data_IF_919978545342
#
_entry.id   IF_919978545342
#
_cell.length_a   1.000
_cell.length_b   1.000
_cell.length_c   1.000
_cell.angle_alpha   90.00
_cell.angle_beta   90.00
_cell.angle_gamma   90.00
#
_symmetry.space_group_name_H-M   'P 1'
#
loop_
_entity.id
_entity.type
_entity.pdbx_description
1 polymer ?
#
# COMPACT_ATOMS: atom_id res chain seq x y z
N UNK A 1 -18.92 13.88 -14.69
CA UNK A 1 -20.24 14.14 -14.43
C UNK A 1 -20.06 15.50 -13.60
N UNK A 2 -20.60 16.50 -13.52
CA UNK A 2 -20.47 18.19 -12.66
C UNK A 2 -21.67 17.92 -12.33
N UNK A 3 -21.08 17.73 -10.60
CA UNK A 3 -22.01 17.62 -9.50
C UNK A 3 -23.21 19.20 -9.62
N UNK A 4 -24.32 19.01 -9.25
CA UNK A 4 -25.18 19.75 -8.99
C UNK A 4 -24.93 20.76 -8.02
N UNK A 5 -25.36 22.03 -8.43
CA UNK A 5 -25.19 23.55 -7.44
C UNK A 5 -26.36 23.40 -7.46
N UNK A 6 -26.82 23.35 -6.05
CA UNK A 6 -27.82 23.29 -5.32
C UNK A 6 -28.06 25.34 -4.82
N UNK A 7 -27.04 26.05 -4.77
CA UNK A 7 -26.88 26.88 -4.96
C UNK A 7 -28.00 27.91 -5.57
N UNK A 8 -27.82 27.01 -6.65
CA UNK A 8 -28.62 27.73 -7.75
C UNK A 8 -30.51 27.51 -8.29
N UNK A 9 -30.81 26.20 -7.45
CA UNK A 9 -31.92 25.52 -7.50
C UNK A 9 -33.08 26.42 -6.56
N UNK A 10 -34.02 27.32 -7.38
CA UNK A 10 -35.04 27.71 -6.55
C UNK A 10 -35.70 27.45 -5.70
N UNK A 11 -36.32 26.33 -5.50
CA UNK A 11 -36.29 25.73 -4.05
C UNK A 11 -35.94 25.67 -3.00
N UNK A 12 -34.35 25.72 -3.52
CA UNK A 12 -32.87 25.58 -1.97
C UNK A 12 -33.41 26.92 -1.77
N UNK A 13 -33.39 28.14 -2.30
CA UNK A 13 -33.71 29.58 -2.63
C UNK A 13 -34.61 29.87 -1.59
N UNK A 14 -36.17 29.39 -1.67
CA UNK A 14 -37.24 29.81 -1.25
C UNK A 14 -36.96 29.39 0.55
N UNK A 15 -36.23 27.95 0.77
CA UNK A 15 -36.24 27.21 1.79
C UNK A 15 -35.49 28.25 2.34
N UNK A 16 -34.27 28.62 2.25
CA UNK A 16 -33.30 29.29 2.99
C UNK A 16 -33.73 30.71 3.52
N UNK A 17 -34.70 31.32 2.64
CA UNK A 17 -35.25 32.20 3.19
C UNK A 17 -36.52 32.28 3.58
N UNK A 18 -37.35 31.05 3.65
CA UNK A 18 -37.95 31.13 5.03
C UNK A 18 -37.52 30.64 6.44
N UNK A 19 -36.42 30.43 6.02
CA UNK A 19 -35.31 29.40 7.25
C UNK A 19 -34.63 30.94 8.10
N UNK A 20 -34.97 32.35 7.04
CA UNK A 20 -34.03 33.00 7.77
C UNK A 20 -32.66 32.93 8.02
N UNK A 21 -32.02 32.19 7.26
CA UNK A 21 -30.73 31.57 7.07
C UNK A 21 -29.77 32.01 6.69
N UNK A 22 -28.96 33.34 7.20
CA UNK A 22 -27.81 33.87 6.67
C UNK A 22 -26.69 33.00 5.85
N UNK A 23 -26.29 33.52 4.53
CA UNK A 23 -25.23 32.63 3.63
C UNK A 23 -24.13 33.03 4.75
N UNK A 24 -23.25 32.07 4.49
CA UNK A 24 -22.09 31.90 5.21
C UNK A 24 -21.42 31.42 4.03
N UNK A 25 -20.30 32.39 3.21
CA UNK A 25 -19.37 31.78 2.32
C UNK A 25 -18.53 30.73 3.29
N UNK A 26 -18.03 29.57 2.75
CA UNK A 26 -17.33 28.29 3.08
C UNK A 26 -15.91 28.70 2.70
N UNK A 27 -15.36 29.81 4.01
CA UNK A 27 -14.17 29.96 3.85
C UNK A 27 -13.26 28.73 3.99
N UNK A 28 -12.69 27.56 3.10
CA UNK A 28 -11.93 26.83 3.54
C UNK A 28 -10.28 27.02 3.12
N UNK A 29 -9.60 26.98 4.01
CA UNK A 29 -8.57 27.08 3.80
C UNK A 29 -8.01 26.32 3.15
N UNK A 30 -8.76 24.68 3.48
CA UNK A 30 -7.99 23.29 2.41
C UNK A 30 -8.34 23.55 1.17
N UNK A 31 -6.96 24.04 0.60
CA UNK A 31 -6.66 24.00 -1.12
C UNK A 31 -6.84 22.52 -1.58
N UNK A 32 -8.09 22.04 -2.38
CA UNK A 32 -7.56 21.09 -2.52
C UNK A 32 -6.48 20.52 -3.46
N UNK A 33 -5.34 20.42 -2.79
CA UNK A 33 -3.94 19.99 -3.71
C UNK A 33 -4.58 18.98 -4.45
N UNK A 34 -4.66 18.94 -5.79
CA UNK A 34 -4.62 17.69 -6.55
C UNK A 34 -3.40 16.97 -6.10
N UNK A 35 -3.49 15.53 -5.76
CA UNK A 35 -2.28 14.80 -5.83
C UNK A 35 -1.87 14.19 -7.05
N UNK A 36 -0.90 15.08 -7.40
CA UNK A 36 -0.10 15.17 -8.75
C UNK A 36 0.84 14.43 -8.30
N UNK A 37 0.56 12.80 -8.16
CA UNK A 37 1.16 12.14 -8.23
C UNK A 37 1.20 11.29 -9.03
N UNK A 38 2.51 11.41 -9.55
CA UNK A 38 2.66 10.65 -11.23
C UNK A 38 2.99 9.16 -10.50
N UNK A 39 3.61 8.83 -10.01
CA UNK A 39 3.84 7.27 -9.37
C UNK A 39 2.34 6.83 -8.10
N UNK A 40 1.55 7.44 -7.97
CA UNK A 40 0.39 6.86 -7.51
C UNK A 40 -0.33 6.64 -8.57
N UNK A 41 -0.63 7.46 -9.32
CA UNK A 41 -1.02 7.57 -11.16
C UNK A 41 -0.44 5.85 -11.39
N UNK A 42 1.14 5.60 -11.82
CA UNK A 42 1.52 4.43 -12.23
C UNK A 42 1.13 3.59 -11.77
N UNK A 43 1.15 3.40 -9.93
CA UNK A 43 0.69 2.17 -9.42
C UNK A 43 -0.73 1.79 -9.37
N UNK A 44 -1.46 2.57 -9.72
CA UNK A 44 -3.47 2.56 -10.28
C UNK A 44 -3.72 2.09 -11.72
N UNK A 45 -2.21 2.30 -12.67
CA UNK A 45 -2.47 1.60 -13.88
C UNK A 45 -1.52 0.30 -13.93
N UNK A 46 -0.39 0.29 -13.51
CA UNK A 46 0.25 -0.87 -14.09
C UNK A 46 0.12 -1.83 -12.82
N UNK A 47 -0.03 -1.29 -11.58
CA UNK A 47 -0.27 -1.88 -10.67
C UNK A 47 1.43 -1.88 -9.37
N UNK A 48 2.33 -1.81 -9.94
CA UNK A 48 3.68 -0.81 -9.25
C UNK A 48 4.81 -0.07 -9.63
N UNK A 49 5.48 0.30 -8.88
CA UNK A 49 6.04 1.88 -9.26
C UNK A 49 7.41 1.63 -8.80
N UNK A 50 8.48 2.38 -9.40
CA UNK A 50 10.01 2.22 -8.84
C UNK A 50 9.87 3.15 -7.43
N UNK A 51 10.47 3.29 -6.24
CA UNK A 51 10.28 4.21 -5.96
C UNK A 51 12.27 4.42 -5.23
N UNK A 52 12.40 5.56 -4.92
CA UNK A 52 13.93 5.74 -4.35
C UNK A 52 13.85 5.50 -2.58
N UNK A 53 14.71 5.56 -1.90
CA UNK A 53 14.60 4.69 -0.22
C UNK A 53 14.18 6.07 0.06
N UNK A 54 14.27 7.28 -0.28
CA UNK A 54 13.58 8.41 0.69
C UNK A 54 12.12 8.47 0.81
N UNK A 55 11.81 7.95 -0.62
CA UNK A 55 10.27 8.43 -0.87
C UNK A 55 9.32 7.07 0.21
N UNK A 56 9.87 5.73 0.29
CA UNK A 56 10.16 4.88 0.83
C UNK A 56 9.47 5.07 2.32
N UNK A 57 10.51 6.16 2.93
CA UNK A 57 10.34 6.84 4.48
C UNK A 57 8.94 7.45 4.90
N UNK A 58 8.59 8.07 3.69
CA UNK A 58 7.45 8.72 4.08
C UNK A 58 6.26 7.55 3.65
N UNK A 59 6.39 5.94 3.38
CA UNK A 59 5.03 5.47 3.75
C UNK A 59 4.57 5.08 5.11
N UNK A 60 3.16 5.36 5.11
CA UNK A 60 2.66 5.39 6.47
C UNK A 60 2.12 3.27 6.86
N UNK A 61 2.04 3.50 8.28
CA UNK A 61 1.83 2.34 8.30
C UNK A 61 0.45 2.16 8.93
N UNK A 62 -0.27 1.42 8.35
CA UNK A 62 -1.71 1.47 9.29
C UNK A 62 -2.31 -0.15 9.18
N UNK A 63 -2.99 -0.32 10.81
CA UNK A 63 -2.85 -1.87 10.84
C UNK A 63 -1.81 -2.77 10.48
N UNK A 64 -0.68 -2.56 10.83
CA UNK A 64 0.83 -3.13 10.48
C UNK A 64 1.05 -3.68 9.03
N UNK A 65 0.45 -2.69 8.38
CA UNK A 65 0.89 -2.86 6.44
C UNK A 65 1.04 -1.29 6.28
N UNK A 66 1.92 -1.46 4.97
CA UNK A 66 2.49 -0.02 4.19
C UNK A 66 1.13 0.09 3.50
N UNK A 67 0.93 1.76 3.74
CA UNK A 67 -0.14 2.56 3.70
C UNK A 67 0.41 3.84 2.25
N UNK A 68 0.53 3.66 1.01
CA UNK A 68 1.28 4.87 0.25
C UNK A 68 -0.06 5.65 -0.48
N UNK A 69 -0.44 6.78 0.10
CA UNK A 69 -1.14 7.45 -0.42
C UNK A 69 -3.04 6.59 -0.61
N UNK A 70 -3.15 5.93 0.95
CA UNK A 70 -3.99 5.17 0.78
C UNK A 70 -4.32 3.97 -0.21
N UNK A 71 -3.43 4.00 -0.60
CA UNK A 71 -3.22 2.32 -0.75
C UNK A 71 -2.46 1.61 -0.23
N UNK A 72 -2.68 0.16 -0.45
CA UNK A 72 -2.11 -1.19 0.77
C UNK A 72 -1.20 -1.60 -0.49
N UNK A 73 0.24 -1.11 -0.26
CA UNK A 73 1.13 -1.46 -0.80
C UNK A 73 2.37 -2.86 -0.33
N UNK A 74 3.19 -3.43 -1.00
CA UNK A 74 4.18 -4.39 -0.88
C UNK A 74 5.35 -3.72 -1.57
N UNK A 75 6.46 -4.08 -0.51
CA UNK A 75 8.12 -3.54 -0.75
C UNK A 75 8.36 -4.57 -1.37
N UNK A 76 9.34 -4.20 -2.77
CA UNK A 76 9.94 -5.68 -3.01
C UNK A 76 11.96 -4.75 -3.95
N UNK A 77 12.62 -5.58 -3.88
CA UNK A 77 13.65 -5.36 -4.50
C UNK A 77 13.53 -5.55 -6.28
N UNK A 78 13.44 -5.12 -7.37
CA UNK A 78 13.55 -5.35 -8.27
C UNK A 78 14.91 -6.11 -9.37
N UNK A 79 16.10 -5.34 -8.48
CA UNK A 79 17.16 -5.58 -8.64
C UNK A 79 18.09 -7.08 -7.92
N UNK A 80 17.29 -8.17 -8.47
CA UNK A 80 17.64 -9.09 -7.79
C UNK A 80 19.15 -10.23 -7.83
N UNK A 81 19.85 -11.02 -7.06
CA UNK A 81 21.41 -11.44 -7.09
C UNK A 81 21.20 -13.01 -7.82
N UNK A 82 21.78 -13.22 -8.81
CA UNK A 82 21.01 -14.92 -9.34
C UNK A 82 21.64 -15.63 -8.16
N UNK A 83 23.03 -15.53 -7.63
CA UNK A 83 23.15 -16.51 -6.69
C UNK A 83 21.78 -16.82 -5.28
N UNK A 84 20.96 -16.23 -5.32
CA UNK A 84 20.19 -16.21 -4.47
C UNK A 84 18.73 -16.36 -4.83
N UNK A 85 18.34 -17.37 -6.11
CA UNK A 85 17.35 -17.42 -6.64
C UNK A 85 16.87 -19.04 -6.07
N UNK A 86 17.71 -19.68 -5.28
CA UNK A 86 17.31 -21.11 -5.16
C UNK A 86 16.52 -20.66 -3.52
N UNK A 87 17.35 -19.57 -2.74
CA UNK A 87 16.62 -19.20 -1.39
C UNK A 87 15.63 -18.48 -1.42
N UNK A 88 15.04 -18.12 -2.52
CA UNK A 88 13.94 -17.25 -3.27
C UNK A 88 14.05 -15.53 -2.57
N UNK A 89 13.38 -14.91 -3.18
CA UNK A 89 13.63 -13.54 -3.58
C UNK A 89 12.63 -13.13 -2.48
N UNK A 90 11.93 -11.69 -1.62
CA UNK A 90 11.67 -11.80 -0.60
C UNK A 90 10.89 -10.60 -0.59
N UNK A 91 9.04 -10.00 -0.47
CA UNK A 91 8.79 -8.95 -0.24
C UNK A 91 8.50 -8.57 0.99
N UNK A 92 8.30 -7.08 1.61
CA UNK A 92 8.23 -6.75 2.71
C UNK A 92 6.50 -6.17 2.48
N UNK A 93 6.06 -6.05 3.66
CA UNK A 93 3.84 -5.68 4.21
C UNK A 93 4.08 -4.81 5.20
N UNK A 94 5.08 -4.30 6.04
CA UNK A 94 5.41 -3.83 6.99
C UNK A 94 6.77 -3.92 7.64
N UNK A 95 6.87 -2.88 8.56
CA UNK A 95 8.07 -1.88 8.64
C UNK A 95 8.49 -2.97 9.63
N UNK A 96 9.39 -3.85 9.18
CA UNK A 96 10.19 -5.12 9.96
C UNK A 96 11.64 -4.74 10.01
N UNK A 97 12.70 -5.47 10.66
CA UNK A 97 14.11 -5.28 10.91
C UNK A 97 14.50 -5.27 9.60
N UNK A 98 14.53 -5.80 9.13
CA UNK A 98 15.44 -5.76 7.54
C UNK A 98 15.27 -4.33 6.87
N UNK A 99 13.85 -4.14 6.67
CA UNK A 99 13.44 -2.65 5.57
C UNK A 99 14.25 -1.68 6.48
N UNK A 100 14.04 -1.59 8.08
CA UNK A 100 14.33 -0.51 8.80
C UNK A 100 16.38 -0.60 8.79
N UNK A 101 16.67 -1.71 8.67
CA UNK A 101 17.87 -1.79 8.41
C UNK A 101 18.68 -1.42 7.25
N UNK A 102 17.86 -1.63 6.19
CA UNK A 102 18.08 -0.96 4.80
C UNK A 102 17.52 0.58 4.60
N UNK A 103 16.87 1.08 4.94
CA UNK A 103 16.71 2.08 5.12
C UNK A 103 17.80 3.10 5.92
N UNK A 104 18.62 3.01 7.22
CA UNK A 104 19.64 3.03 8.09
C UNK A 104 21.27 3.09 7.40
N UNK A 105 20.96 2.55 6.98
CA UNK A 105 22.34 1.68 5.80
C UNK A 105 22.31 2.34 3.95
N UNK A 106 21.26 2.73 3.83
CA UNK A 106 20.95 3.83 2.60
C UNK A 106 21.57 2.66 1.68
N UNK A 107 21.03 1.61 1.61
CA UNK A 107 21.22 0.69 0.34
C UNK A 107 20.70 1.10 -1.05
N UNK A 108 22.13 1.04 -1.89
CA UNK A 108 21.31 1.65 -2.86
C UNK A 108 20.70 0.59 -3.62
N UNK A 109 19.28 0.16 -3.71
CA UNK A 109 19.09 -0.98 -4.14
C UNK A 109 17.09 -0.46 -4.83
N UNK A 110 16.68 -0.95 -6.07
CA UNK A 110 15.93 -0.42 -7.01
C UNK A 110 14.80 -1.25 -5.79
N UNK A 111 13.77 -0.27 -5.49
CA UNK A 111 12.42 -1.01 -4.38
C UNK A 111 11.46 -0.51 -5.54
N UNK A 112 10.94 -0.91 -5.54
CA UNK A 112 9.29 -0.70 -5.99
C UNK A 112 7.89 -1.32 -4.99
N UNK A 113 6.88 -0.16 -5.11
CA UNK A 113 5.96 -0.26 -4.70
C UNK A 113 5.07 -1.42 -5.62
N UNK A 114 4.11 -2.27 -5.04
CA UNK A 114 3.14 -2.59 -5.69
C UNK A 114 2.12 -3.19 -5.12
N UNK A 115 0.80 -2.78 -5.61
CA UNK A 115 -0.88 -3.02 -5.05
C UNK A 115 -0.99 -4.95 -5.40
N UNK A 116 -0.02 -5.29 -6.02
CA UNK A 116 -0.03 -7.18 -6.39
C UNK A 116 -0.40 -7.49 -5.41
N UNK A 117 -1.07 -8.92 -5.27
CA UNK A 117 -1.51 -9.26 -3.94
C UNK A 117 -1.31 -11.20 -4.52
N UNK A 118 -1.10 -11.58 -5.78
CA UNK A 118 -1.22 -12.67 -6.21
C UNK A 118 0.35 -13.71 -5.79
N UNK A 119 1.05 -12.65 -5.57
CA UNK A 119 2.32 -13.16 -5.07
C UNK A 119 3.68 -13.35 -5.94
N UNK A 120 3.12 -12.74 -7.11
CA UNK A 120 3.96 -13.16 -8.40
C UNK A 120 4.69 -11.53 -8.80
N UNK A 121 5.81 -11.41 -9.19
CA UNK A 121 6.56 -9.92 -9.23
C UNK A 121 7.43 -10.06 -10.37
N UNK A 122 7.68 -8.72 -10.99
CA UNK A 122 8.70 -8.72 -12.37
C UNK A 122 10.09 -8.03 -11.51
N UNK A 123 11.45 -8.90 -11.93
CA UNK A 123 12.13 -8.85 -11.19
C UNK A 123 13.61 -8.41 -12.37
N UNK A 124 14.53 -8.38 -12.12
CA UNK A 124 15.82 -8.35 -12.89
C UNK A 124 16.74 -9.41 -12.10
N UNK A 125 17.38 -10.15 -13.20
CA UNK A 125 18.27 -11.10 -12.30
C UNK A 125 19.82 -10.68 -12.38
N UNK A 126 20.81 -10.38 -11.93
CA UNK A 126 21.62 -9.53 -12.07
C UNK A 126 22.80 -10.56 -11.33
N UNK A 127 24.24 -10.90 -12.43
CA UNK A 127 25.20 -11.41 -12.02
C UNK A 127 26.28 -10.81 -12.04
N UNK A 128 27.35 -11.12 -11.11
CA UNK A 128 28.29 -9.82 -11.20
C UNK A 128 28.60 -8.65 -11.75
N UNK A 129 26.97 -8.04 -11.05
CA UNK A 129 26.82 -6.07 -11.41
C UNK A 129 26.02 -6.06 -12.74
N UNK A 130 25.94 -7.06 -13.40
CA UNK A 130 25.24 -7.13 -14.86
C UNK A 130 23.93 -7.65 -14.66
N UNK A 131 23.05 -7.43 -15.45
CA UNK A 131 21.64 -7.53 -15.56
C UNK A 131 21.86 -8.53 -16.65
N UNK A 132 21.44 -9.82 -16.28
CA UNK A 132 21.51 -10.66 -17.38
C UNK A 132 20.17 -11.46 -17.68
N UNK A 133 19.09 -10.72 -17.02
CA UNK A 133 17.76 -11.49 -17.70
C UNK A 133 16.26 -9.84 -16.51
N UNK A 134 15.73 -9.38 -17.64
CA UNK A 134 14.61 -8.59 -16.99
C UNK A 134 13.27 -9.03 -17.44
N UNK A 135 12.42 -8.22 -16.51
CA UNK A 135 11.10 -8.34 -16.49
C UNK A 135 10.83 -9.67 -15.99
N UNK A 136 11.55 -10.80 -15.48
CA UNK A 136 11.13 -12.16 -14.99
C UNK A 136 10.25 -12.42 -14.26
N UNK A 137 8.76 -12.51 -14.70
CA UNK A 137 8.22 -13.14 -13.18
C UNK A 137 8.12 -13.83 -12.15
N UNK A 138 8.38 -13.42 -11.25
CA UNK A 138 9.02 -14.86 -10.54
C UNK A 138 8.50 -14.67 -8.77
N UNK A 139 7.52 -15.83 -8.47
CA UNK A 139 6.66 -15.73 -6.84
C UNK A 139 7.83 -15.56 -5.96
N UNK A 140 7.41 -14.49 -5.16
CA UNK A 140 8.00 -13.95 -3.89
C UNK A 140 7.94 -14.38 -2.78
N UNK A 141 8.31 -14.99 -2.04
CA UNK A 141 8.08 -15.07 -0.59
C UNK A 141 8.04 -13.95 0.74
N UNK A 142 7.11 -13.72 2.05
CA UNK A 142 6.65 -13.25 2.63
C UNK A 142 8.75 -12.77 3.63
N UNK A 143 8.31 -11.91 3.57
CA UNK A 143 9.86 -11.41 4.13
C UNK A 143 9.73 -12.51 6.26
N UNK A 144 10.67 -13.03 6.80
CA UNK A 144 10.39 -13.87 7.88
C UNK A 144 10.53 -12.56 9.30
N UNK A 145 10.89 -11.45 8.90
CA UNK A 145 10.87 -10.21 9.58
C UNK A 145 9.34 -9.88 9.90
N UNK A 146 8.67 -9.50 8.27
CA UNK A 146 7.17 -8.88 8.79
C UNK A 146 6.73 -9.49 9.52
N UNK A 147 6.60 -11.45 9.16
CA UNK A 147 5.49 -12.09 10.23
C UNK A 147 5.80 -11.94 11.72
N UNK A 148 7.20 -11.78 11.89
CA UNK A 148 7.62 -11.57 12.87
C UNK A 148 7.09 -10.03 13.68
N UNK A 149 7.33 -8.98 12.94
CA UNK A 149 7.04 -7.72 13.34
C UNK A 149 5.62 -7.57 13.61
N UNK A 150 4.20 -8.56 13.05
CA UNK A 150 3.07 -8.53 13.18
C UNK A 150 2.84 -9.71 14.20
N UNK A 151 3.35 -9.93 14.67
CA UNK A 151 3.28 -11.66 15.42
C UNK A 151 2.17 -12.45 14.47
N UNK A 152 2.67 -12.33 13.48
CA UNK A 152 1.10 -13.25 12.58
C UNK A 152 1.30 -14.61 12.94
N UNK A 153 0.13 -15.39 13.49
CA UNK A 153 -0.43 -16.61 13.77
C UNK A 153 0.59 -16.85 15.44
N UNK A 154 0.83 -16.07 15.70
CA UNK A 154 2.01 -16.48 16.90
C UNK A 154 3.47 -16.62 16.32
N UNK A 155 3.85 -16.15 15.37
CA UNK A 155 4.95 -16.25 14.61
C UNK A 155 6.40 -15.80 15.49
N UNK A 156 5.97 -14.79 16.27
CA UNK A 156 7.68 -14.18 17.39
C UNK A 156 7.70 -15.87 18.37
N UNK A 157 6.42 -15.77 19.14
CA UNK A 157 6.87 -17.42 20.43
C UNK A 157 6.69 -19.11 19.62
N UNK A 158 6.56 -18.95 18.29
CA UNK A 158 6.76 -20.08 17.94
C UNK A 158 8.13 -20.85 18.05
N UNK A 159 7.83 -22.30 18.02
CA UNK A 159 9.26 -23.02 17.72
C UNK A 159 9.48 -23.12 16.68
N UNK A 160 10.60 -23.69 16.24
CA UNK A 160 11.29 -23.38 14.80
C UNK A 160 10.18 -24.24 13.98
N UNK A 161 9.93 -25.28 13.79
CA UNK A 161 8.95 -26.17 13.13
C UNK A 161 7.53 -25.37 12.48
N UNK A 162 7.25 -24.74 13.68
CA UNK A 162 5.52 -23.78 13.32
C UNK A 162 5.88 -23.07 12.83
N UNK A 163 6.92 -22.15 12.80
CA UNK A 163 8.00 -20.76 12.33
C UNK A 163 7.88 -21.49 10.28
N UNK A 164 8.35 -21.93 10.30
CA UNK A 164 8.44 -22.52 8.92
C UNK A 164 7.18 -23.02 8.21
N UNK A 165 6.55 -24.02 9.08
CA UNK A 165 4.96 -23.96 8.87
C UNK A 165 4.41 -22.74 8.24
N UNK A 166 4.54 -21.47 9.23
CA UNK A 166 3.57 -20.68 8.92
C UNK A 166 4.20 -19.38 7.35
N UNK A 167 5.45 -19.84 7.94
CA UNK A 167 6.34 -19.11 6.74
C UNK A 167 5.88 -19.89 5.26
N UNK A 168 6.07 -21.04 4.99
CA UNK A 168 5.69 -21.87 4.00
C UNK A 168 4.10 -21.19 3.34
N UNK A 169 3.40 -21.50 4.51
CA UNK A 169 1.92 -21.35 4.31
C UNK A 169 1.74 -19.87 3.79
N UNK A 170 2.24 -19.13 4.05
CA UNK A 170 1.71 -17.33 4.23
C UNK A 170 1.56 -17.30 2.38
N UNK A 171 -0.09 -17.09 2.18
CA UNK A 171 -0.54 -15.94 1.21
C UNK A 171 -0.83 -15.15 1.22
N UNK A 172 0.16 -13.95 0.38
CA UNK A 172 -0.77 -12.46 0.26
C UNK A 172 -2.00 -12.19 -0.05
N UNK A 173 -2.48 -12.63 -0.68
CA UNK A 173 -3.90 -12.33 -1.09
C UNK A 173 -4.81 -12.59 0.51
N UNK A 174 -4.58 -13.75 0.61
CA UNK A 174 -5.68 -14.25 1.77
C UNK A 174 -4.97 -13.29 3.20
N UNK A 175 -3.64 -13.12 3.41
CA UNK A 175 -3.69 -12.02 4.57
C UNK A 175 -3.87 -10.57 4.20
N UNK A 176 -4.25 -10.23 2.92
CA UNK A 176 -4.85 -8.98 2.26
C UNK A 176 -6.47 -8.90 2.63
N UNK A 177 -7.03 -9.73 2.09
CA UNK A 177 -8.35 -10.00 1.97
C UNK A 177 -9.24 -10.10 3.35
N UNK A 178 -8.53 -9.73 4.32
CA UNK A 178 -8.86 -9.30 5.52
C UNK A 178 -9.04 -7.77 6.06
N UNK A 179 -8.13 -7.06 5.20
CA UNK A 179 -8.24 -5.73 5.34
C UNK A 179 -9.31 -5.18 4.45
N UNK A 180 -9.57 -6.20 3.06
CA UNK A 180 -10.49 -5.28 1.63
C UNK A 180 -11.95 -5.19 2.52
N UNK A 181 -12.49 -6.23 3.75
CA UNK A 181 -13.76 -5.91 4.78
C UNK A 181 -13.67 -4.73 5.32
N UNK A 182 -12.32 -3.98 5.76
CA UNK A 182 -12.59 -2.77 6.63
C UNK A 182 -12.15 -1.74 5.68
N UNK A 183 -12.22 -1.73 4.66
CA UNK A 183 -12.14 -0.51 3.83
C UNK A 183 -13.20 -0.14 3.35
N UNK A 184 -14.44 -0.55 3.31
CA UNK A 184 -15.77 -0.99 2.49
C UNK A 184 -16.69 -1.39 3.74
N UNK A 185 -16.84 -0.95 4.65
CA UNK A 185 -17.54 -0.51 5.60
C UNK A 185 -18.41 1.14 5.26
N UNK A 186 -18.68 1.59 3.79
CA UNK A 186 -19.95 2.47 3.04
C UNK A 186 -21.04 1.73 4.20
N UNK A 187 -21.49 1.59 4.44
CA UNK A 187 -22.34 1.12 5.34
C UNK A 187 -23.00 2.37 6.70
N UNK A 188 -21.75 2.62 6.98
CA UNK A 188 -21.88 3.97 8.05
C UNK A 188 -21.48 5.22 7.34
N UNK A 189 -21.58 5.14 6.37
CA UNK A 189 -21.99 6.83 5.09
C UNK A 189 -23.57 6.88 4.80
N UNK A 190 -24.21 5.67 5.07
CA UNK A 190 -25.69 5.45 4.26
C UNK A 190 -25.95 5.65 5.68
N UNK A 191 -26.06 5.31 6.78
CA UNK A 191 -26.70 5.43 7.65
C UNK A 191 -26.98 6.87 8.52
N UNK A 192 -26.29 8.18 8.24
CA UNK A 192 -25.89 9.43 8.70
C UNK A 192 -26.85 10.58 7.69
N UNK A 193 -27.84 9.66 6.63
CA UNK A 193 -28.40 10.56 5.87
C UNK A 193 -29.72 10.02 6.12
N UNK A 194 -29.99 9.28 6.42
CA UNK A 194 -31.39 9.04 7.25
C UNK A 194 -31.92 9.79 8.29
N UNK A 195 -32.39 10.79 7.91
CA UNK A 195 -33.28 11.90 8.69
C UNK A 195 -34.77 11.72 8.03
#
# INVERSE_FOLDING_TARGET
MKLIDFDDMPEMKALLKTMGAKRVAWVTDNVWNAIDDDKLSEILAAGEVEVSMDEIDDIEIVDGVFLYKGQRVIIYIRDQVYKYYEQGYKFHFTKCSTISDAFINKRDTRYVLSVRTDGYFSINLMNDGEVVQRGLIEPLKVCRNCLRSINYQGYSTAGRERKDQIYEEFELEEYFKKYKRDDLNRDDFRKSNEW
#
